data_IF_614430377866
#
_entry.id   IF_614430377866
#
_cell.length_a   1.000
_cell.length_b   1.000
_cell.length_c   1.000
_cell.angle_alpha   90.00
_cell.angle_beta   90.00
_cell.angle_gamma   90.00
#
_symmetry.space_group_name_H-M   'P 1'
#
loop_
_entity.id
_entity.type
_entity.pdbx_description
1 polymer ?
#
# COMPACT_ATOMS: atom_id res chain seq x y z
N UNK A 1 10.99 -33.62 16.76
CA UNK A 1 11.23 -31.68 17.29
C UNK A 1 12.21 -31.13 16.45
N UNK A 2 12.96 -31.29 15.22
CA UNK A 2 14.00 -30.39 14.64
C UNK A 2 13.38 -29.73 13.90
N UNK A 3 12.09 -30.31 13.13
CA UNK A 3 11.67 -30.24 11.92
C UNK A 3 10.79 -28.34 12.71
N UNK A 4 10.05 -28.89 13.64
CA UNK A 4 9.61 -28.04 14.75
C UNK A 4 10.36 -26.63 15.04
N UNK A 5 11.46 -26.78 14.93
CA UNK A 5 13.04 -26.12 15.12
C UNK A 5 12.81 -25.28 13.78
N UNK A 6 13.21 -26.02 12.67
CA UNK A 6 12.93 -25.16 10.97
C UNK A 6 12.16 -24.82 10.95
N UNK A 7 10.67 -25.18 10.91
CA UNK A 7 9.69 -24.07 10.74
C UNK A 7 9.94 -22.90 11.46
N UNK A 8 10.06 -23.08 12.74
CA UNK A 8 10.13 -21.70 13.38
C UNK A 8 11.27 -20.65 13.28
N UNK A 9 12.29 -21.26 12.40
CA UNK A 9 13.09 -20.68 12.26
C UNK A 9 12.93 -19.53 10.34
N UNK A 10 12.53 -20.68 10.04
CA UNK A 10 12.10 -20.11 8.78
C UNK A 10 10.96 -19.05 8.73
N UNK A 11 10.00 -18.93 9.42
CA UNK A 11 8.86 -18.44 10.02
C UNK A 11 9.33 -17.08 10.59
N UNK A 12 10.40 -16.82 11.16
CA UNK A 12 11.09 -15.82 11.68
C UNK A 12 11.52 -15.09 10.52
N UNK A 13 12.21 -15.48 10.00
CA UNK A 13 12.88 -14.62 8.63
C UNK A 13 11.83 -14.61 7.79
N UNK A 14 11.11 -15.61 7.63
CA UNK A 14 9.88 -15.25 6.43
C UNK A 14 8.93 -13.73 6.95
N UNK A 15 9.16 -13.20 8.19
CA UNK A 15 8.09 -12.32 8.92
C UNK A 15 9.09 -11.29 9.05
N UNK A 16 10.39 -11.20 9.28
CA UNK A 16 11.20 -10.02 9.73
C UNK A 16 11.55 -9.50 7.85
N UNK A 17 11.54 -10.33 7.11
CA UNK A 17 11.59 -10.50 5.51
C UNK A 17 10.67 -9.32 5.16
N UNK A 18 9.05 -10.13 5.18
CA UNK A 18 7.52 -9.36 5.51
C UNK A 18 7.90 -7.65 6.03
N UNK A 19 7.84 -7.66 6.97
CA UNK A 19 8.59 -6.43 7.78
C UNK A 19 9.31 -5.38 7.36
N UNK A 20 9.96 -5.58 6.67
CA UNK A 20 11.61 -4.85 6.15
C UNK A 20 10.76 -4.47 4.72
N UNK A 21 10.26 -5.43 4.54
CA UNK A 21 9.63 -4.81 2.13
C UNK A 21 8.97 -3.94 2.44
N UNK A 22 7.51 -4.28 3.80
CA UNK A 22 6.44 -3.29 4.18
C UNK A 22 6.63 -1.92 4.47
N UNK A 23 8.23 -2.08 5.62
CA UNK A 23 8.43 -0.66 5.90
C UNK A 23 9.27 0.42 4.59
N UNK A 24 9.53 -0.19 3.77
CA UNK A 24 10.57 0.18 2.55
C UNK A 24 9.35 0.67 2.04
N UNK A 25 8.05 0.05 1.66
CA UNK A 25 7.68 0.38 0.53
C UNK A 25 6.79 1.33 1.12
N UNK A 26 5.98 1.27 2.48
CA UNK A 26 5.39 2.46 3.10
C UNK A 26 6.22 3.68 2.87
N UNK A 27 7.43 3.68 3.32
CA UNK A 27 8.63 5.02 2.54
C UNK A 27 9.05 5.18 1.37
N UNK A 28 8.95 4.39 0.68
CA UNK A 28 8.70 4.87 -0.92
C UNK A 28 7.85 5.33 -1.74
N UNK A 29 6.90 4.90 -0.96
CA UNK A 29 5.44 6.03 -1.86
C UNK A 29 5.38 7.40 -1.03
N UNK A 30 5.68 7.69 -0.36
CA UNK A 30 5.48 9.30 0.17
C UNK A 30 6.92 9.83 -0.68
N UNK A 31 7.84 9.42 -0.41
CA UNK A 31 8.94 9.39 -1.33
C UNK A 31 8.97 9.79 -2.32
N UNK A 32 8.35 9.16 -3.23
CA UNK A 32 8.35 9.45 -4.57
C UNK A 32 7.05 10.25 -4.98
N UNK A 33 6.38 10.46 -4.30
CA UNK A 33 5.65 11.87 -4.04
C UNK A 33 6.06 12.75 -3.80
N UNK A 34 6.95 12.92 -3.14
CA UNK A 34 7.56 14.59 -2.48
C UNK A 34 8.69 14.70 -3.89
N UNK A 35 8.93 13.36 -4.63
CA UNK A 35 9.92 13.90 -5.50
C UNK A 35 9.67 14.52 -6.52
N UNK A 36 8.37 13.35 -7.08
CA UNK A 36 7.21 14.29 -8.12
C UNK A 36 6.57 15.92 -8.23
N UNK A 37 6.69 15.74 -6.35
CA UNK A 37 5.76 17.59 -6.34
C UNK A 37 4.63 17.52 -5.73
N UNK A 38 3.91 16.03 -5.79
CA UNK A 38 2.45 16.39 -5.00
C UNK A 38 2.72 16.15 -3.16
N UNK A 39 3.65 15.41 -3.01
CA UNK A 39 3.78 15.82 -1.60
C UNK A 39 4.59 17.14 -1.28
N UNK A 40 4.24 17.67 -0.18
CA UNK A 40 5.80 18.61 0.37
C UNK A 40 7.58 18.01 0.35
N UNK A 41 8.50 18.98 0.12
CA UNK A 41 9.68 18.89 -0.23
C UNK A 41 10.67 18.17 0.49
N UNK A 42 10.47 17.99 2.27
CA UNK A 42 10.69 17.38 2.66
C UNK A 42 10.51 15.99 2.20
N UNK A 43 9.52 15.52 2.14
CA UNK A 43 9.33 13.52 1.83
C UNK A 43 10.21 13.39 0.89
N UNK A 44 10.79 14.01 -0.17
CA UNK A 44 11.96 13.87 -1.05
C UNK A 44 12.89 13.79 -0.60
N UNK A 45 13.38 14.21 0.77
CA UNK A 45 14.62 14.01 0.68
C UNK A 45 15.49 12.80 1.61
N UNK A 46 16.43 12.95 0.85
CA UNK A 46 17.50 11.54 0.87
C UNK A 46 18.62 11.48 1.77
N UNK A 47 18.94 10.68 2.75
CA UNK A 47 20.41 10.75 3.65
C UNK A 47 21.40 10.49 2.45
N UNK A 48 22.98 10.68 2.83
CA UNK A 48 23.57 10.64 2.50
C UNK A 48 23.91 8.88 1.83
N UNK A 49 23.25 8.07 2.65
CA UNK A 49 23.01 6.64 1.95
C UNK A 49 22.51 6.53 0.56
N UNK A 50 21.56 7.28 0.37
CA UNK A 50 20.15 7.35 -0.60
C UNK A 50 18.74 6.89 -0.43
N UNK A 51 18.90 7.11 1.05
CA UNK A 51 17.71 6.28 2.10
C UNK A 51 16.86 7.42 2.19
N UNK A 52 15.26 7.40 2.00
CA UNK A 52 14.07 8.39 2.21
C UNK A 52 14.09 8.44 4.06
N UNK A 53 15.20 8.91 4.22
CA UNK A 53 15.25 9.31 6.03
C UNK A 53 14.28 9.76 6.70
N UNK A 54 13.64 10.76 5.96
CA UNK A 54 12.49 11.66 6.35
C UNK A 54 11.15 10.97 6.19
N UNK A 55 10.88 10.01 5.11
CA UNK A 55 9.45 9.27 5.42
C UNK A 55 9.53 8.29 6.14
N UNK A 56 10.97 7.64 6.32
CA UNK A 56 11.04 6.38 7.15
C UNK A 56 10.43 6.71 8.52
N UNK A 57 11.65 7.74 9.08
CA UNK A 57 11.24 8.34 10.42
C UNK A 57 9.57 8.81 10.83
N UNK A 58 8.83 9.65 9.84
CA UNK A 58 7.49 10.06 9.97
C UNK A 58 6.61 8.59 9.82
N UNK A 59 6.55 7.49 8.83
CA UNK A 59 5.96 6.57 8.90
C UNK A 59 6.04 5.43 10.00
N UNK A 60 7.91 5.57 10.65
CA UNK A 60 7.80 4.88 11.81
C UNK A 60 7.46 5.31 12.65
N UNK A 61 7.50 6.79 13.42
CA UNK A 61 6.41 7.36 14.23
C UNK A 61 5.19 6.72 14.38
N UNK A 62 4.55 7.01 13.26
CA UNK A 62 2.86 6.66 13.13
C UNK A 62 2.48 5.53 13.16
N UNK A 63 3.64 4.46 12.87
CA UNK A 63 3.48 3.12 13.48
C UNK A 63 3.77 2.85 15.29
N UNK A 64 4.24 3.59 15.01
CA UNK A 64 4.75 3.57 16.81
C UNK A 64 3.39 4.26 17.78
N UNK A 65 2.93 5.37 16.90
CA UNK A 65 1.65 5.86 17.49
C UNK A 65 0.34 4.88 17.42
N UNK A 66 0.43 4.35 16.42
CA UNK A 66 -0.82 3.44 16.52
C UNK A 66 -0.62 2.24 17.22
N UNK A 67 0.56 1.78 17.42
CA UNK A 67 0.36 0.47 18.47
C UNK A 67 0.27 1.07 19.94
N UNK A 68 0.87 2.28 19.89
CA UNK A 68 0.76 2.94 21.44
C UNK A 68 -1.21 2.94 22.04
N UNK A 69 -1.87 3.59 20.75
CA UNK A 69 -3.31 4.08 20.27
C UNK A 69 -3.86 2.49 20.91
N UNK A 70 -3.38 1.42 20.08
CA UNK A 70 -3.77 0.04 20.23
C UNK A 70 -3.79 -0.19 21.63
N UNK A 71 -2.68 -0.78 22.38
CA UNK A 71 -2.29 -0.79 23.33
C UNK A 71 -3.78 -0.50 24.47
N UNK A 72 -4.34 0.73 24.60
CA UNK A 72 -5.02 1.08 25.08
C UNK A 72 -6.48 1.17 25.07
N UNK A 73 -6.52 1.02 23.38
CA UNK A 73 -7.72 0.82 22.98
C UNK A 73 -8.55 -1.16 22.32
N UNK A 74 -9.37 -1.49 24.06
CA UNK A 74 -9.40 -2.51 23.36
C UNK A 74 -11.26 -2.58 22.57
N UNK A 75 -11.78 -1.48 22.39
CA UNK A 75 -12.67 -1.31 21.58
C UNK A 75 -12.41 -0.54 20.23
N UNK A 76 -11.54 0.31 20.42
CA UNK A 76 -11.01 1.23 18.91
C UNK A 76 -10.38 0.22 18.12
N UNK A 77 -9.34 -0.72 18.84
CA UNK A 77 -9.39 -1.85 17.55
C UNK A 77 -10.02 -1.82 15.84
N UNK A 78 -11.52 -2.36 16.48
CA UNK A 78 -12.05 -2.29 15.28
C UNK A 78 -12.14 -1.31 14.02
N UNK A 79 -12.63 0.32 14.96
CA UNK A 79 -12.61 1.31 14.24
C UNK A 79 -10.98 1.45 13.42
N UNK A 80 -9.90 1.12 14.04
CA UNK A 80 -8.94 1.17 13.48
C UNK A 80 -8.60 0.58 12.21
N UNK A 81 -9.34 -0.83 12.37
CA UNK A 81 -8.82 -1.58 11.08
C UNK A 81 -9.97 -1.75 10.08
N UNK A 82 -11.06 -1.16 10.46
CA UNK A 82 -11.74 -0.09 9.29
C UNK A 82 -11.15 0.83 8.56
N UNK A 83 -10.56 2.30 9.32
CA UNK A 83 -10.45 3.07 8.93
C UNK A 83 -9.15 2.87 8.31
N UNK A 84 -7.96 1.58 8.52
CA UNK A 84 -6.97 1.51 7.52
C UNK A 84 -7.35 0.22 5.98
N UNK A 85 -8.09 -0.26 6.60
CA UNK A 85 -9.32 -1.26 5.67
C UNK A 85 -9.65 -0.31 4.35
N UNK A 86 -10.34 0.24 4.61
CA UNK A 86 -10.66 1.33 4.13
C UNK A 86 -10.12 2.24 3.22
N UNK A 87 -8.84 3.09 3.94
CA UNK A 87 -7.77 3.32 3.28
C UNK A 87 -7.10 2.88 2.43
N UNK A 88 -6.67 1.32 2.28
CA UNK A 88 -6.54 0.85 1.09
C UNK A 88 -6.90 0.55 0.19
N UNK A 89 -8.36 0.21 0.64
CA UNK A 89 -9.72 0.46 -0.98
C UNK A 89 -9.39 1.15 -1.50
N UNK A 90 -9.40 2.64 -1.46
CA UNK A 90 -9.56 3.78 -1.46
C UNK A 90 -8.76 3.79 -2.97
N UNK A 91 -7.15 4.01 -2.89
CA UNK A 91 -6.57 3.33 -3.99
C UNK A 91 -6.51 2.62 -5.04
N UNK A 92 -7.07 0.96 -4.24
CA UNK A 92 -7.03 0.09 -5.37
C UNK A 92 -8.49 0.30 -6.48
N UNK A 93 -9.47 0.98 -5.89
CA UNK A 93 -10.44 1.45 -6.37
C UNK A 93 -10.15 2.33 -7.75
N UNK A 94 -9.30 3.55 -7.08
CA UNK A 94 -8.84 4.26 -8.37
C UNK A 94 -7.97 3.63 -9.27
N UNK A 95 -7.10 3.07 -9.06
CA UNK A 95 -6.09 2.22 -10.15
C UNK A 95 -7.46 1.37 -11.24
N UNK A 96 -8.18 0.61 -10.41
CA UNK A 96 -8.50 -0.06 -11.55
C UNK A 96 -9.29 0.59 -12.37
N UNK A 97 -10.15 2.32 -11.28
CA UNK A 97 -10.93 3.04 -12.82
C UNK A 97 -10.00 3.64 -13.70
N UNK A 98 -8.40 4.07 -13.16
CA UNK A 98 -7.79 4.51 -14.22
C UNK A 98 -7.27 3.37 -15.23
N UNK A 99 -6.80 2.11 -15.12
CA UNK A 99 -6.94 1.15 -16.08
C UNK A 99 -8.08 1.01 -16.79
N UNK A 100 -9.15 0.95 -16.53
CA UNK A 100 -10.72 1.27 -17.51
C UNK A 100 -10.32 2.22 -17.98
N UNK A 101 -10.34 3.71 -17.71
CA UNK A 101 -10.01 4.43 -18.15
C UNK A 101 -8.88 4.95 -19.55
N UNK A 102 -7.94 3.95 -19.31
CA UNK A 102 -6.56 3.65 -20.23
C UNK A 102 -7.08 2.98 -21.35
N UNK A 103 -7.99 1.95 -21.24
CA UNK A 103 -8.17 1.19 -22.05
C UNK A 103 -9.46 1.88 -22.72
N UNK A 104 -10.29 2.58 -22.31
CA UNK A 104 -11.07 3.40 -22.92
C UNK A 104 -10.18 4.54 -23.59
N UNK A 105 -9.88 5.02 -23.48
CA UNK A 105 -8.98 6.43 -24.44
C UNK A 105 -7.86 5.57 -25.03
N UNK A 106 -7.10 4.59 -24.81
CA UNK A 106 -6.04 3.90 -25.80
C UNK A 106 -4.51 4.56 -25.54
N UNK A 107 -4.71 5.17 -25.08
CA UNK A 107 -3.56 5.96 -25.06
C UNK A 107 -2.22 5.52 -24.13
N UNK A 108 -2.15 4.00 -23.55
CA UNK A 108 -0.89 3.48 -23.69
C UNK A 108 -1.45 2.41 -24.29
N UNK A 109 -2.07 2.35 -25.64
CA UNK A 109 -1.78 1.07 -26.06
C UNK A 109 -1.77 1.52 -27.20
N UNK A 110 -0.76 -0.14 -28.24
CA UNK A 110 -0.26 0.22 -29.27
C UNK A 110 -1.35 0.23 -30.76
N UNK A 111 -1.67 -0.07 -31.58
CA UNK A 111 -2.30 -0.24 -32.96
C UNK A 111 -2.14 -1.18 -33.51
N UNK A 112 -3.28 -2.18 -32.63
CA UNK A 112 -3.73 -3.36 -32.43
C UNK A 112 -3.71 -4.41 -31.22
N UNK A 113 -3.97 -3.91 -30.09
CA UNK A 113 -3.46 -4.69 -29.04
C UNK A 113 -4.93 -4.86 -28.59
N UNK A 114 -4.88 -5.54 -27.83
CA UNK A 114 -6.67 -6.57 -27.54
C UNK A 114 -7.15 -5.13 -25.95
N UNK A 115 -7.71 -4.09 -26.41
CA UNK A 115 -8.34 -3.62 -24.97
C UNK A 115 -9.28 -3.82 -24.08
N UNK A 116 -10.08 -4.99 -24.62
CA UNK A 116 -11.46 -5.72 -24.32
C UNK A 116 -10.86 -6.05 -23.10
N UNK A 117 -9.91 -7.08 -22.77
CA UNK A 117 -9.62 -7.75 -21.56
C UNK A 117 -9.49 -6.89 -20.56
N UNK A 118 -8.19 -5.55 -20.65
CA UNK A 118 -7.80 -5.49 -19.77
C UNK A 118 -9.14 -4.04 -19.23
N UNK A 119 -9.71 -3.82 -19.68
CA UNK A 119 -11.18 -2.59 -19.69
C UNK A 119 -12.17 -3.69 -18.82
N UNK A 120 -12.49 -4.85 -19.29
CA UNK A 120 -13.54 -5.68 -18.47
C UNK A 120 -12.77 -6.01 -17.14
N UNK A 121 -11.31 -6.14 -17.28
CA UNK A 121 -10.78 -6.74 -15.96
C UNK A 121 -10.80 -5.19 -15.03
N UNK A 122 -10.12 -4.06 -14.94
CA UNK A 122 -10.56 -2.45 -14.42
C UNK A 122 -11.75 -2.13 -14.56
N UNK A 123 -13.12 -2.07 -15.01
CA UNK A 123 -14.41 -2.46 -14.93
C UNK A 123 -14.84 -3.35 -13.04
N UNK A 124 -14.39 -4.35 -13.63
CA UNK A 124 -14.47 -5.53 -12.77
C UNK A 124 -14.10 -5.42 -11.27
N UNK A 125 -12.55 -5.17 -11.00
CA UNK A 125 -12.07 -4.63 -10.18
C UNK A 125 -12.70 -3.30 -9.25
N UNK A 126 -13.01 -2.15 -10.29
CA UNK A 126 -13.61 -0.68 -9.80
C UNK A 126 -14.62 -1.15 -9.34
N UNK A 127 -15.89 -1.83 -9.85
CA UNK A 127 -17.11 -2.18 -9.23
C UNK A 127 -16.85 -2.96 -7.81
N UNK A 128 -15.91 -4.21 -7.52
CA UNK A 128 -15.71 -5.16 -7.00
C UNK A 128 -14.95 -4.13 -5.80
N UNK A 129 -14.25 -3.42 -6.16
CA UNK A 129 -13.60 -2.23 -4.94
C UNK A 129 -14.72 -1.26 -4.16
N UNK A 130 -15.67 -1.12 -5.11
CA UNK A 130 -16.38 -0.32 -4.75
C UNK A 130 -18.14 -0.92 -3.65
N UNK A 131 -18.07 -2.53 -3.91
CA UNK A 131 -18.79 -3.21 -3.30
C UNK A 131 -18.04 -3.37 -2.19
N UNK A 132 -17.10 -3.63 -1.89
CA UNK A 132 -16.09 -3.83 -0.66
C UNK A 132 -16.36 -2.60 0.07
N UNK A 133 -16.03 -1.51 -0.13
CA UNK A 133 -16.27 -0.06 0.45
C UNK A 133 -17.57 0.21 1.02
N UNK A 134 -18.47 -0.24 0.27
CA UNK A 134 -20.18 -0.21 0.74
C UNK A 134 -20.29 -1.48 1.39
N UNK A 135 -19.03 -2.34 1.73
CA UNK A 135 -19.69 -3.67 2.56
C UNK A 135 -19.06 -3.63 3.62
N UNK A 136 -17.59 -3.04 3.95
CA UNK A 136 -17.06 -2.18 5.00
C UNK A 136 -17.75 -1.75 6.08
#
# INVERSE_FOLDING_TARGET
>A
PWGAILINLALVVSVVGAFLSWTLLAAEVPHVAGKDGTMPKFFGHESERGVPSTSLLITNLLVQAFLVITLFAQSTYQALFYIASAAILVPYIFSGAFAAKLALTGESYESGERRSGPLFAGVLATIYGLWRVYAA
#
